data_IF_774196808796
#
_entry.id   IF_774196808796
#
_cell.length_a   1.000
_cell.length_b   1.000
_cell.length_c   1.000
_cell.angle_alpha   90.00
_cell.angle_beta   90.00
_cell.angle_gamma   90.00
#
_symmetry.space_group_name_H-M   'P 1'
#
loop_
_entity.id
_entity.type
_entity.pdbx_description
1 polymer ?
#
# COMPACT_ATOMS: atom_id res chain seq x y z
N UNK A 1 -15.68 7.94 63.58
CA UNK A 1 -17.32 8.31 63.75
C UNK A 1 -17.43 8.04 61.98
N UNK A 2 -18.24 7.17 61.38
CA UNK A 2 -18.90 7.11 60.21
C UNK A 2 -20.48 8.06 60.26
N UNK A 3 -20.44 8.84 59.90
CA UNK A 3 -21.83 9.88 59.99
C UNK A 3 -22.77 9.58 58.57
N UNK A 4 -23.38 9.08 58.90
CA UNK A 4 -25.22 8.46 57.81
C UNK A 4 -25.29 7.13 58.74
N UNK A 5 -26.47 7.23 59.27
CA UNK A 5 -27.09 5.75 59.34
C UNK A 5 -27.84 4.77 58.66
N UNK A 6 -26.73 4.42 57.42
CA UNK A 6 -27.05 3.41 56.40
C UNK A 6 -26.62 1.97 56.97
N UNK A 7 -25.01 1.88 57.71
CA UNK A 7 -24.75 0.65 58.22
C UNK A 7 -24.70 0.41 59.18
N UNK A 8 -25.78 -0.63 59.96
CA UNK A 8 -25.23 -1.51 61.53
C UNK A 8 -24.25 -2.26 61.25
N UNK A 9 -23.10 -1.74 61.95
CA UNK A 9 -22.07 -2.53 62.51
C UNK A 9 -22.15 -3.29 63.41
N UNK A 10 -21.77 -4.37 63.73
CA UNK A 10 -22.11 -5.26 65.15
C UNK A 10 -20.45 -6.01 65.50
N UNK A 11 -19.50 -5.32 66.50
CA UNK A 11 -18.56 -6.05 66.88
C UNK A 11 -17.29 -5.66 67.76
N UNK A 12 -16.60 -6.56 68.08
CA UNK A 12 -15.71 -5.77 69.28
C UNK A 12 -14.11 -6.05 68.23
N UNK A 13 -13.70 -4.71 68.84
CA UNK A 13 -12.21 -4.30 68.44
C UNK A 13 -11.30 -5.07 67.25
N UNK A 14 -11.40 -6.04 66.90
CA UNK A 14 -10.47 -6.74 65.89
C UNK A 14 -11.40 -7.41 64.54
N UNK A 15 -12.81 -7.38 65.06
CA UNK A 15 -13.83 -7.89 63.78
C UNK A 15 -15.07 -7.17 63.57
N UNK A 16 -15.40 -6.24 62.69
CA UNK A 16 -16.77 -5.46 62.07
C UNK A 16 -17.50 -6.80 61.40
N UNK A 17 -18.88 -7.00 62.07
CA UNK A 17 -19.65 -7.45 61.01
C UNK A 17 -20.75 -6.52 60.52
N UNK A 18 -20.47 -6.36 59.06
CA UNK A 18 -21.39 -5.67 58.82
C UNK A 18 -22.68 -6.25 57.33
N UNK A 19 -23.51 -5.75 58.15
CA UNK A 19 -25.15 -6.60 57.40
C UNK A 19 -24.84 -6.43 55.74
N UNK A 20 -24.47 -7.34 55.07
CA UNK A 20 -24.74 -7.86 53.85
C UNK A 20 -25.68 -6.74 52.68
N UNK A 21 -26.77 -7.07 52.98
CA UNK A 21 -27.93 -5.83 52.58
C UNK A 21 -27.71 -5.29 52.72
N UNK A 22 -27.41 -4.28 54.05
CA UNK A 22 -27.21 -2.75 53.48
C UNK A 22 -25.92 -2.05 53.01
N UNK A 23 -24.59 -3.22 53.24
CA UNK A 23 -23.97 -2.67 52.21
C UNK A 23 -24.06 -3.10 50.34
N UNK A 24 -24.66 -3.68 49.78
CA UNK A 24 -24.97 -4.00 49.08
C UNK A 24 -25.54 -3.06 48.42
N UNK A 25 -26.47 -2.36 48.90
CA UNK A 25 -27.50 -1.39 48.43
C UNK A 25 -26.72 -0.41 48.15
N UNK A 26 -26.39 0.32 50.06
CA UNK A 26 -25.25 1.58 49.59
C UNK A 26 -24.07 1.34 48.45
N UNK A 27 -23.30 0.51 48.14
CA UNK A 27 -22.52 0.26 47.05
C UNK A 27 -23.39 0.09 46.02
N UNK A 28 -24.68 0.13 45.60
CA UNK A 28 -25.41 0.33 44.41
C UNK A 28 -25.55 1.76 43.99
N UNK A 29 -26.65 2.38 44.90
CA UNK A 29 -26.85 3.66 44.95
C UNK A 29 -25.40 4.39 44.99
N UNK A 30 -24.71 4.28 45.73
CA UNK A 30 -23.29 5.41 45.19
C UNK A 30 -22.79 5.07 44.11
N UNK A 31 -22.37 3.87 43.91
CA UNK A 31 -22.09 4.03 42.15
C UNK A 31 -22.52 4.57 40.65
N UNK A 32 -24.13 4.19 40.91
CA UNK A 32 -24.45 4.51 39.78
C UNK A 32 -24.75 6.46 39.95
N UNK A 33 -24.92 6.83 41.08
CA UNK A 33 -24.07 8.21 40.91
C UNK A 33 -22.77 8.93 40.66
N UNK A 34 -22.12 7.87 40.38
CA UNK A 34 -20.84 8.21 40.20
C UNK A 34 -20.54 7.64 38.83
N UNK A 35 -21.38 7.01 38.12
CA UNK A 35 -21.70 6.79 37.03
C UNK A 35 -22.32 7.65 35.68
N UNK A 36 -23.24 8.03 36.63
CA UNK A 36 -23.88 9.68 36.05
C UNK A 36 -22.87 11.13 36.05
N UNK A 37 -22.43 11.11 37.28
CA UNK A 37 -21.45 12.08 37.34
C UNK A 37 -20.30 11.72 36.07
N UNK A 38 -19.85 10.69 35.99
CA UNK A 38 -19.16 10.33 34.81
C UNK A 38 -19.57 10.70 33.68
N UNK A 39 -20.99 10.25 33.33
CA UNK A 39 -21.20 10.46 31.57
C UNK A 39 -21.66 12.11 31.74
N UNK A 40 -22.20 12.77 32.83
CA UNK A 40 -22.87 14.11 32.42
C UNK A 40 -21.40 14.96 32.13
N UNK A 41 -20.01 14.49 33.11
CA UNK A 41 -18.69 15.17 33.05
C UNK A 41 -18.24 15.21 31.31
N UNK A 42 -18.22 13.96 30.70
CA UNK A 42 -18.05 13.25 29.63
C UNK A 42 -19.03 14.37 28.18
N UNK A 43 -19.78 14.08 28.69
CA UNK A 43 -21.01 14.98 27.58
C UNK A 43 -20.86 16.91 27.53
N UNK A 44 -20.38 16.83 28.61
CA UNK A 44 -19.91 18.34 28.92
C UNK A 44 -18.71 18.59 28.23
N UNK A 45 -17.76 17.85 28.49
CA UNK A 45 -16.61 18.49 27.90
C UNK A 45 -16.53 18.10 26.11
N UNK A 46 -17.44 17.12 25.92
CA UNK A 46 -17.68 16.99 24.30
C UNK A 46 -18.37 17.82 23.80
N UNK A 47 -19.28 19.01 24.16
CA UNK A 47 -19.93 20.18 24.01
C UNK A 47 -19.05 21.58 23.77
N UNK A 48 -17.84 21.18 24.25
CA UNK A 48 -17.36 22.34 24.60
C UNK A 48 -16.04 23.16 23.14
N UNK A 49 -15.38 21.80 23.05
CA UNK A 49 -14.25 22.39 22.26
C UNK A 49 -14.36 21.65 20.92
N UNK A 50 -14.83 21.81 19.43
CA UNK A 50 -14.48 21.01 18.85
C UNK A 50 -15.11 22.60 17.10
N UNK A 51 -13.94 23.12 17.46
CA UNK A 51 -14.00 24.33 16.65
C UNK A 51 -14.42 23.75 15.43
N UNK A 52 -15.13 24.97 14.13
CA UNK A 52 -15.81 24.27 13.20
C UNK A 52 -14.01 24.43 11.95
N UNK A 53 -12.95 25.22 12.58
CA UNK A 53 -11.85 24.93 12.05
C UNK A 53 -11.15 23.71 12.19
N UNK A 54 -10.85 22.97 13.66
CA UNK A 54 -10.28 21.78 14.30
C UNK A 54 -11.08 20.86 13.47
N UNK A 55 -12.63 20.49 13.27
CA UNK A 55 -12.89 19.93 12.15
C UNK A 55 -12.94 19.60 10.86
N UNK A 56 -12.95 20.58 10.17
CA UNK A 56 -12.54 20.86 8.73
C UNK A 56 -11.03 20.25 8.35
N UNK A 57 -9.98 20.65 9.80
CA UNK A 57 -8.90 20.19 9.74
C UNK A 57 -8.58 18.44 9.74
N UNK A 58 -9.30 18.27 10.99
CA UNK A 58 -9.40 16.63 11.12
C UNK A 58 -10.34 15.89 9.56
N UNK A 59 -10.97 16.19 8.85
CA UNK A 59 -11.99 15.86 7.95
C UNK A 59 -10.67 15.76 6.45
N UNK A 60 -9.71 16.82 6.72
CA UNK A 60 -8.61 16.78 5.49
C UNK A 60 -8.24 15.85 5.60
N UNK A 61 -7.58 15.44 7.50
CA UNK A 61 -6.62 14.70 7.47
C UNK A 61 -7.13 13.44 7.13
N UNK A 62 -8.64 13.63 7.43
CA UNK A 62 -9.19 11.92 7.23
C UNK A 62 -9.21 11.54 5.75
N UNK A 63 -9.53 12.66 4.86
CA UNK A 63 -9.80 12.35 3.51
C UNK A 63 -8.23 12.09 2.75
N UNK A 64 -7.26 12.86 3.37
CA UNK A 64 -5.59 12.71 3.21
C UNK A 64 -5.67 11.14 3.23
N UNK A 65 -5.64 10.58 4.57
CA UNK A 65 -5.36 9.06 4.66
C UNK A 65 -6.43 8.19 3.96
N UNK A 66 -7.38 8.44 3.88
CA UNK A 66 -8.31 7.30 2.88
C UNK A 66 -7.71 7.52 1.46
N UNK A 67 -7.26 8.54 1.05
CA UNK A 67 -6.67 8.32 -0.32
C UNK A 67 -5.32 7.75 -0.59
N UNK A 68 -4.73 7.66 0.71
CA UNK A 68 -3.37 7.45 0.47
C UNK A 68 -3.58 5.79 0.66
N UNK A 69 -4.74 5.01 1.55
CA UNK A 69 -5.05 3.93 1.99
C UNK A 69 -5.11 3.50 0.32
N UNK A 70 -6.04 4.13 -0.10
CA UNK A 70 -6.37 3.41 -1.57
C UNK A 70 -5.35 3.94 -2.75
N UNK A 71 -4.56 4.48 -2.99
CA UNK A 71 -3.53 4.11 -3.68
C UNK A 71 -2.52 2.95 -3.43
N UNK A 72 -2.41 2.89 -1.75
CA UNK A 72 -1.95 1.36 -1.72
C UNK A 72 -2.43 0.28 -1.92
N UNK A 73 -3.98 0.16 -1.85
CA UNK A 73 -4.63 -0.62 -2.38
C UNK A 73 -4.38 -0.89 -3.83
N UNK A 74 -4.80 -0.18 -4.93
CA UNK A 74 -4.67 -0.30 -5.80
C UNK A 74 -3.16 -0.43 -6.52
N UNK A 75 -2.52 0.17 -6.23
CA UNK A 75 -0.70 -0.68 -6.20
C UNK A 75 -0.99 -2.01 -5.59
N UNK A 76 -1.17 -2.67 -4.56
CA UNK A 76 -0.99 -4.05 -4.54
C UNK A 76 -2.20 -4.73 -5.42
N UNK A 77 -3.40 -4.38 -5.59
CA UNK A 77 -3.78 -4.91 -6.69
C UNK A 77 -3.28 -4.70 -8.49
N UNK A 78 -1.81 -4.00 -8.35
CA UNK A 78 -1.15 -3.78 -9.47
C UNK A 78 -1.68 -3.15 -10.47
N UNK A 79 -2.87 -2.48 -10.36
CA UNK A 79 -3.56 -1.41 -11.02
C UNK A 79 -2.52 0.19 -11.03
N UNK A 80 -2.08 0.63 -10.42
CA UNK A 80 -0.64 1.15 -10.13
C UNK A 80 0.97 1.08 -10.39
N UNK A 81 1.09 1.32 -11.40
CA UNK A 81 3.06 1.30 -11.12
C UNK A 81 3.40 2.77 -11.55
N UNK A 82 4.45 3.06 -10.48
CA UNK A 82 5.31 4.20 -10.19
C UNK A 82 5.98 4.23 -11.85
N UNK A 83 6.06 5.60 -12.47
CA UNK A 83 6.20 6.24 -13.65
C UNK A 83 7.79 5.79 -13.42
N UNK A 84 8.38 6.29 -12.27
CA UNK A 84 9.83 5.88 -12.58
C UNK A 84 10.31 4.34 -13.19
N UNK A 85 9.48 3.10 -12.88
CA UNK A 85 10.02 2.41 -13.27
C UNK A 85 9.46 2.09 -14.23
N UNK A 86 8.15 2.43 -15.29
CA UNK A 86 7.75 2.22 -16.59
C UNK A 86 9.22 3.20 -17.39
N UNK A 87 9.81 4.21 -16.70
CA UNK A 87 10.38 5.15 -17.61
C UNK A 87 12.12 3.94 -17.43
N UNK A 88 12.37 3.45 -16.58
CA UNK A 88 13.47 2.42 -16.66
C UNK A 88 13.04 1.22 -17.52
N UNK A 89 12.32 0.38 -17.36
CA UNK A 89 12.09 -0.91 -17.67
C UNK A 89 11.83 -0.26 -19.39
N UNK A 90 11.29 0.89 -19.65
CA UNK A 90 11.23 1.23 -21.31
C UNK A 90 12.74 1.56 -21.82
N UNK A 91 14.01 2.32 -21.18
CA UNK A 91 15.37 2.36 -21.44
C UNK A 91 15.94 0.94 -21.63
N UNK A 92 15.62 -0.20 -20.88
CA UNK A 92 16.11 -1.72 -20.73
C UNK A 92 15.75 -1.95 -22.47
N UNK A 93 14.33 -2.06 -22.69
CA UNK A 93 13.58 -2.70 -23.63
C UNK A 93 14.19 -1.94 -25.28
N UNK A 94 14.41 -0.30 -24.67
CA UNK A 94 14.65 0.01 -25.83
C UNK A 94 16.34 -0.42 -26.39
N UNK A 95 16.82 -0.64 -25.36
CA UNK A 95 18.66 -0.93 -25.34
C UNK A 95 18.84 -2.69 -26.33
N UNK A 96 17.28 -3.14 -25.62
CA UNK A 96 17.38 -4.54 -26.32
C UNK A 96 17.34 -4.54 -28.01
N UNK A 97 16.13 -3.49 -28.50
CA UNK A 97 15.83 -3.39 -29.75
C UNK A 97 16.77 -2.75 -30.34
N UNK A 98 17.44 -1.89 -29.87
CA UNK A 98 18.77 -1.54 -30.41
C UNK A 98 20.20 -2.59 -30.59
N UNK A 99 19.96 -3.25 -29.83
CA UNK A 99 21.09 -4.46 -30.28
C UNK A 99 20.41 -5.49 -30.81
N UNK A 100 19.53 -5.91 -31.24
CA UNK A 100 18.72 -6.70 -32.42
C UNK A 100 18.78 -6.21 -33.66
N UNK A 101 18.59 -4.31 -33.79
CA UNK A 101 18.77 -4.35 -35.00
C UNK A 101 20.31 -3.61 -35.71
N UNK A 102 21.52 -3.62 -34.34
CA UNK A 102 23.19 -3.53 -34.82
C UNK A 102 23.31 -5.23 -35.23
N UNK A 103 22.73 -6.08 -35.01
CA UNK A 103 22.91 -7.29 -36.42
C UNK A 103 22.35 -7.42 -37.52
N UNK A 104 21.54 -6.93 -37.82
CA UNK A 104 21.03 -6.18 -39.34
C UNK A 104 22.71 -6.19 -40.40
N UNK A 105 23.74 -6.23 -39.88
CA UNK A 105 24.76 -6.26 -41.71
C UNK A 105 24.90 -7.55 -41.33
N UNK A 106 24.78 -8.59 -40.30
CA UNK A 106 25.02 -10.24 -40.14
C UNK A 106 24.32 -10.67 -41.20
N UNK A 107 23.28 -10.33 -41.54
CA UNK A 107 22.57 -11.05 -42.59
C UNK A 107 22.85 -10.65 -44.30
N UNK A 108 23.69 -9.74 -44.14
CA UNK A 108 24.24 -9.12 -45.92
C UNK A 108 24.44 -9.71 -46.65
N UNK A 109 25.26 -11.43 -46.19
CA UNK A 109 25.35 -12.49 -47.03
C UNK A 109 24.43 -13.29 -47.88
N UNK A 110 23.73 -13.18 -47.29
CA UNK A 110 22.39 -14.32 -46.93
C UNK A 110 21.59 -13.04 -48.20
N UNK A 111 21.17 -11.78 -48.02
CA UNK A 111 20.66 -11.12 -48.68
C UNK A 111 21.49 -11.18 -50.18
N UNK A 112 22.58 -10.90 -50.10
CA UNK A 112 23.49 -10.95 -51.40
C UNK A 112 23.28 -12.09 -52.43
N UNK A 113 23.53 -13.39 -51.82
CA UNK A 113 23.20 -14.69 -52.23
C UNK A 113 21.78 -15.04 -52.66
N UNK A 114 20.61 -14.23 -52.40
CA UNK A 114 19.73 -14.55 -52.35
C UNK A 114 19.38 -13.62 -53.48
N UNK A 115 20.15 -12.49 -53.78
CA UNK A 115 19.81 -11.37 -54.84
C UNK A 115 20.68 -11.87 -56.28
N UNK A 116 22.00 -12.86 -55.98
CA UNK A 116 22.64 -13.40 -56.76
C UNK A 116 21.55 -14.34 -57.87
N UNK A 117 20.76 -15.27 -56.87
CA UNK A 117 20.18 -16.26 -57.34
C UNK A 117 18.89 -16.34 -58.26
N UNK A 118 18.37 -15.83 -57.59
CA UNK A 118 16.83 -15.15 -57.87
C UNK A 118 16.43 -13.48 -58.28
N UNK A 119 17.53 -13.13 -58.29
CA UNK A 119 17.41 -11.21 -58.67
C UNK A 119 16.50 -10.71 -57.11
N UNK A 120 15.98 -9.42 -57.55
CA UNK A 120 15.38 -8.73 -56.48
C UNK A 120 14.08 -9.78 -55.86
N UNK A 121 13.53 -10.82 -56.85
CA UNK A 121 12.58 -11.14 -55.89
C UNK A 121 12.92 -12.25 -54.72
N UNK A 122 14.10 -12.50 -54.87
CA UNK A 122 14.48 -13.75 -53.70
C UNK A 122 15.31 -12.69 -52.94
N UNK A 123 15.45 -11.53 -52.77
CA UNK A 123 16.08 -10.65 -52.21
C UNK A 123 14.68 -10.42 -50.85
N UNK A 124 13.82 -10.30 -52.06
CA UNK A 124 12.41 -9.73 -50.68
C UNK A 124 11.80 -10.90 -50.21
N UNK A 125 12.29 -12.10 -50.46
CA UNK A 125 11.40 -13.34 -49.40
C UNK A 125 12.31 -13.51 -48.21
N UNK A 126 13.77 -13.61 -48.26
CA UNK A 126 15.14 -13.73 -47.26
C UNK A 126 14.69 -12.15 -46.47
N UNK A 127 14.19 -11.04 -46.95
CA UNK A 127 14.27 -9.49 -46.05
C UNK A 127 12.81 -9.78 -44.94
N UNK A 128 11.84 -10.91 -45.72
CA UNK A 128 9.99 -10.39 -45.04
C UNK A 128 10.82 -11.72 -44.06
N UNK A 129 11.92 -12.94 -44.25
CA UNK A 129 11.86 -13.69 -43.42
C UNK A 129 12.68 -13.31 -41.99
N UNK A 130 13.93 -12.06 -42.57
CA UNK A 130 14.43 -11.87 -41.32
C UNK A 130 13.41 -11.07 -41.12
N UNK A 131 12.94 -9.91 -41.43
CA UNK A 131 12.16 -9.28 -40.91
C UNK A 131 10.72 -10.06 -39.88
N UNK A 132 10.64 -11.38 -40.19
CA UNK A 132 9.81 -12.01 -39.38
C UNK A 132 10.42 -12.77 -38.24
N UNK A 133 12.15 -13.03 -38.51
CA UNK A 133 12.86 -12.98 -37.09
C UNK A 133 13.12 -11.90 -36.26
N UNK A 134 13.37 -11.07 -37.00
CA UNK A 134 13.86 -9.86 -35.86
C UNK A 134 12.79 -9.56 -35.09
N UNK A 135 11.27 -9.76 -35.61
CA UNK A 135 10.34 -9.55 -34.47
C UNK A 135 9.76 -10.37 -33.46
N UNK A 136 10.46 -11.63 -33.74
CA UNK A 136 10.39 -13.02 -32.83
C UNK A 136 11.17 -12.76 -31.74
N UNK A 137 12.93 -12.28 -32.41
CA UNK A 137 13.78 -11.76 -31.44
C UNK A 137 13.21 -10.53 -30.38
N UNK A 138 12.77 -9.64 -30.79
CA UNK A 138 12.20 -8.49 -29.66
C UNK A 138 11.47 -9.08 -28.83
N UNK A 139 10.23 -9.74 -29.77
CA UNK A 139 9.22 -10.32 -28.83
C UNK A 139 10.00 -11.21 -27.86
N UNK A 140 10.88 -12.38 -27.82
CA UNK A 140 11.06 -12.63 -26.88
C UNK A 140 12.49 -12.02 -25.71
N UNK A 141 12.60 -11.26 -26.54
CA UNK A 141 13.86 -10.69 -25.26
C UNK A 141 12.73 -9.47 -24.81
N UNK A 142 11.63 -9.12 -25.09
CA UNK A 142 10.78 -8.42 -24.31
C UNK A 142 10.11 -9.09 -23.27
N UNK A 143 9.49 -10.11 -23.58
CA UNK A 143 9.05 -11.10 -22.80
C UNK A 143 9.91 -11.30 -21.53
N UNK A 144 11.37 -11.88 -21.57
CA UNK A 144 12.27 -12.13 -20.77
C UNK A 144 12.42 -11.14 -19.87
N UNK A 145 12.64 -9.51 -20.38
CA UNK A 145 12.98 -8.34 -19.67
C UNK A 145 11.52 -8.11 -18.86
N UNK A 146 10.48 -8.63 -19.25
CA UNK A 146 8.74 -8.59 -18.34
C UNK A 146 8.93 -9.79 -17.44
N UNK A 147 9.63 -10.87 -17.61
CA UNK A 147 9.78 -12.04 -16.54
C UNK A 147 10.57 -11.89 -15.41
N UNK A 148 11.61 -11.05 -15.71
CA UNK A 148 13.48 -10.65 -14.80
C UNK A 148 12.87 -9.61 -14.06
N UNK A 149 11.79 -8.96 -14.41
CA UNK A 149 11.41 -7.59 -13.50
C UNK A 149 11.26 -8.25 -12.00
N UNK A 150 11.49 -8.41 -11.05
CA UNK A 150 11.42 -8.16 -9.72
C UNK A 150 10.40 -7.04 -9.55
N UNK A 151 9.66 -7.39 -9.02
CA UNK A 151 8.53 -6.27 -8.07
C UNK A 151 9.42 -5.46 -6.72
N UNK A 152 9.31 -4.47 -7.53
CA UNK A 152 9.99 -3.31 -6.53
C UNK A 152 9.61 -2.94 -5.18
N UNK A 153 9.73 -3.09 -4.36
CA UNK A 153 9.25 -3.09 -2.83
C UNK A 153 9.35 -1.90 -2.44
N UNK A 154 8.72 -0.77 -1.82
CA UNK A 154 7.94 0.30 -1.41
C UNK A 154 8.29 -0.06 0.27
N UNK A 155 9.76 0.51 0.55
CA UNK A 155 10.01 0.34 1.98
C UNK A 155 9.25 1.23 2.69
N UNK A 156 8.78 0.69 4.01
CA UNK A 156 7.32 1.21 4.63
C UNK A 156 7.85 2.80 5.41
N UNK A 157 9.21 2.68 5.68
CA UNK A 157 9.20 3.42 6.60
C UNK A 157 9.88 4.58 6.68
N UNK A 158 10.07 5.22 5.23
CA UNK A 158 10.86 6.32 4.69
C UNK A 158 10.02 6.79 3.50
N UNK A 159 9.13 6.28 2.89
CA UNK A 159 8.32 7.27 1.98
C UNK A 159 9.52 7.22 0.53
N UNK A 160 10.58 6.61 0.63
CA UNK A 160 11.84 7.09 -0.25
C UNK A 160 11.93 6.34 -1.03
N UNK A 161 12.27 6.33 -2.07
CA UNK A 161 12.79 5.21 -3.35
C UNK A 161 14.17 4.62 -3.13
N UNK A 162 13.99 3.05 -2.92
CA UNK A 162 15.19 2.36 -2.85
C UNK A 162 15.56 1.70 -4.25
N UNK A 163 15.96 1.90 -5.17
CA UNK A 163 16.18 1.15 -6.53
C UNK A 163 16.93 -0.11 -5.99
N UNK A 164 16.03 -1.16 -7.20
CA UNK A 164 16.84 -2.38 -7.41
C UNK A 164 18.06 -2.31 -7.28
N UNK A 165 18.72 -2.98 -6.25
CA UNK A 165 20.65 -2.65 -6.25
C UNK A 165 21.03 -3.36 -7.43
N UNK A 166 21.17 -2.81 -8.45
CA UNK A 166 22.09 -2.97 -9.62
C UNK A 166 22.91 -4.36 -9.19
N UNK A 167 22.69 -5.53 -9.94
CA UNK A 167 23.94 -6.70 -9.82
C UNK A 167 24.74 -6.49 -11.19
#
# INVERSE_FOLDING_TARGET
MIKAGALTIRGDRRSLRVNLAQFDRAVGEVGDAIKEGAAETRAEDSRTVTSPALRDHQARAAQYTADLKFLELEEKLRRLVPVAEVQEASIKVGETVVRVIERLPTFAEAISSAATKDGAQGARVVLRDIARQLRTEIAEAMGAIGAEAEPWKVDPISGHYIPPSAQ
#
